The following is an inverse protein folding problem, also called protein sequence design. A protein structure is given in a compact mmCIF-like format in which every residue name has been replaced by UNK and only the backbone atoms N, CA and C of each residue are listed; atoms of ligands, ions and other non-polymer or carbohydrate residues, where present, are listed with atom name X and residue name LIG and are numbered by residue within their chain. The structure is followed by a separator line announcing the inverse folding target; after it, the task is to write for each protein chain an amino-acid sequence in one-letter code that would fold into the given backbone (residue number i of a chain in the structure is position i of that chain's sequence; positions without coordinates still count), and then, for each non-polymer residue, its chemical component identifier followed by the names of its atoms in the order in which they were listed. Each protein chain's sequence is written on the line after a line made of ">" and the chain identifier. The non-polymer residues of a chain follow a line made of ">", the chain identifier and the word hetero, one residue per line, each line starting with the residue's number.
data_IF_761414854584
#
_entry.id   IF_761414854584
#
_cell.length_a   1.000
_cell.length_b   1.000
_cell.length_c   1.000
_cell.angle_alpha   90.00
_cell.angle_beta   90.00
_cell.angle_gamma   90.00
#
_symmetry.space_group_name_H-M   'P 1'
#
loop_
_entity.id
_entity.type
_entity.pdbx_description
1 polymer ?
#
# COMPACT_ATOMS: atom_id res chain seq x y z
N UNK A 1 27.90 5.71 3.57
CA UNK A 1 28.33 6.41 1.87
C UNK A 1 26.62 6.63 1.74
N UNK A 2 25.74 6.22 1.40
CA UNK A 2 24.30 5.92 0.43
C UNK A 2 23.40 7.00 1.26
N UNK A 3 23.44 7.62 2.86
CA UNK A 3 22.75 8.48 3.08
C UNK A 3 22.62 10.11 2.90
N UNK A 4 23.71 9.93 2.40
CA UNK A 4 24.16 11.68 2.15
C UNK A 4 23.91 11.68 0.69
N UNK A 5 23.99 11.35 -0.53
CA UNK A 5 23.15 11.77 -1.66
C UNK A 5 21.59 11.29 -2.00
N UNK A 6 21.38 11.34 -0.61
CA UNK A 6 19.85 10.84 -0.45
C UNK A 6 19.03 12.49 -0.91
N UNK A 7 19.32 13.31 -0.44
CA UNK A 7 18.54 14.90 -1.00
C UNK A 7 18.62 15.48 -2.25
N UNK A 8 19.78 14.73 -2.91
CA UNK A 8 19.72 15.04 -4.17
C UNK A 8 19.17 13.48 -5.52
N UNK A 9 18.67 12.47 -4.92
CA UNK A 9 18.18 11.14 -5.34
C UNK A 9 16.61 10.87 -4.98
N UNK A 10 16.07 11.87 -3.85
CA UNK A 10 14.95 11.70 -4.02
C UNK A 10 13.98 12.44 -4.68
N UNK A 11 13.05 11.82 -5.39
CA UNK A 11 11.78 12.46 -5.93
C UNK A 11 10.17 12.85 -4.74
N UNK A 12 10.44 14.31 -4.25
CA UNK A 12 9.55 14.46 -3.20
C UNK A 12 7.73 14.92 -3.57
N UNK A 13 8.12 14.54 -5.30
CA UNK A 13 6.55 15.11 -5.42
C UNK A 13 6.46 12.73 -6.30
N UNK A 14 6.79 11.88 -5.67
CA UNK A 14 6.55 10.71 -5.59
C UNK A 14 5.11 10.65 -4.63
N UNK A 15 4.24 10.16 -5.15
CA UNK A 15 2.84 9.57 -4.32
C UNK A 15 2.07 8.37 -4.77
N UNK A 16 2.39 7.71 -3.36
CA UNK A 16 1.59 6.34 -3.17
C UNK A 16 -0.01 6.20 -3.24
N UNK A 17 -0.21 5.64 -4.64
CA UNK A 17 -1.53 6.73 -5.08
C UNK A 17 -2.56 5.03 -5.12
N UNK A 18 -2.33 3.63 -4.12
CA UNK A 18 -3.35 2.65 -4.23
C UNK A 18 -2.61 1.25 -3.48
N UNK A 19 -2.88 0.38 -4.19
CA UNK A 19 -3.24 -0.84 -3.82
C UNK A 19 -2.63 -0.76 -2.23
N UNK A 20 -3.57 0.43 -2.02
CA UNK A 20 -3.88 0.39 -0.03
C UNK A 20 -4.39 -0.86 0.53
N UNK A 21 -3.45 -1.76 1.66
CA UNK A 21 -4.56 -2.12 2.50
C UNK A 21 -5.98 -2.22 2.52
N UNK A 22 -6.22 -1.21 2.84
CA UNK A 22 -8.21 -0.92 2.80
C UNK A 22 -8.78 -0.54 1.68
N UNK A 23 -8.48 -0.94 0.66
CA UNK A 23 -8.65 -1.05 -1.02
C UNK A 23 -9.48 -2.26 -0.88
N UNK A 24 -8.98 -3.33 -0.26
CA UNK A 24 -9.49 -4.64 -0.14
C UNK A 24 -11.25 -4.49 0.49
N UNK A 25 -11.32 -3.48 1.16
CA UNK A 25 -12.91 -3.36 1.39
C UNK A 25 -13.20 -2.62 0.79
N UNK A 26 -12.54 -1.20 0.72
CA UNK A 26 -13.15 -0.14 0.01
C UNK A 26 -14.02 -0.93 -1.54
N UNK A 27 -13.86 -1.44 -2.35
CA UNK A 27 -13.96 -2.08 -3.64
C UNK A 27 -14.04 -3.45 -3.76
N UNK A 28 -14.45 -3.73 -2.15
CA UNK A 28 -15.00 -5.21 -2.32
C UNK A 28 -14.27 -6.28 -2.31
N UNK A 29 -12.96 -6.24 -2.39
CA UNK A 29 -12.32 -8.04 -3.53
C UNK A 29 -12.77 -8.90 -2.58
N UNK A 30 -13.01 -9.75 -3.56
CA UNK A 30 -13.88 -10.90 -3.30
C UNK A 30 -12.42 -11.90 -2.44
N UNK A 31 -13.09 -12.39 -1.15
CA UNK A 31 -12.27 -13.27 -0.71
C UNK A 31 -11.21 -14.26 -1.07
N UNK A 32 -11.50 -14.68 -2.33
CA UNK A 32 -10.46 -15.72 -2.93
C UNK A 32 -9.11 -14.91 -3.60
N UNK A 33 -9.36 -13.68 -3.60
CA UNK A 33 -8.04 -12.76 -3.89
C UNK A 33 -7.04 -12.24 -2.33
N UNK A 34 -7.80 -12.69 -1.34
CA UNK A 34 -7.20 -11.84 -0.21
C UNK A 34 -6.18 -13.40 0.43
N UNK A 35 -4.85 -12.59 0.30
CA UNK A 35 -4.31 -13.76 1.40
C UNK A 35 -3.29 -13.31 2.03
N UNK A 36 -3.49 -14.48 3.27
CA UNK A 36 -3.21 -13.99 4.82
C UNK A 36 -1.72 -13.75 4.76
N UNK A 37 -1.42 -13.02 5.45
CA UNK A 37 0.14 -12.46 5.73
C UNK A 37 0.98 -12.93 6.77
N UNK A 38 1.27 -14.53 6.58
CA UNK A 38 1.36 -15.69 6.88
C UNK A 38 3.01 -15.51 7.39
N UNK A 39 3.92 -14.67 6.58
CA UNK A 39 4.88 -14.71 6.13
C UNK A 39 5.20 -13.88 7.45
N UNK A 40 6.09 -14.44 8.50
CA UNK A 40 6.70 -13.79 9.43
C UNK A 40 8.11 -12.62 9.12
N UNK A 41 8.70 -12.69 7.78
CA UNK A 41 9.16 -11.35 7.29
C UNK A 41 8.65 -10.33 7.17
N UNK A 42 6.84 -10.91 6.15
CA UNK A 42 6.55 -9.70 5.64
C UNK A 42 6.04 -8.59 6.89
N UNK A 43 5.62 -9.68 8.16
CA UNK A 43 5.03 -8.18 9.25
C UNK A 43 6.35 -7.51 9.82
N UNK A 44 7.92 -8.55 9.94
CA UNK A 44 9.22 -7.63 10.19
C UNK A 44 9.16 -6.42 9.24
N UNK A 45 8.39 -7.08 8.40
CA UNK A 45 9.19 -5.45 7.34
C UNK A 45 8.22 -4.56 7.74
N UNK A 46 6.95 -4.70 7.75
CA UNK A 46 5.77 -3.90 8.07
C UNK A 46 6.17 -3.34 9.58
N UNK A 47 6.10 -4.04 10.34
CA UNK A 47 6.93 -3.27 11.74
C UNK A 47 8.24 -2.14 11.76
N UNK A 48 9.25 -2.92 10.50
CA UNK A 48 10.50 -1.92 10.30
C UNK A 48 10.20 -0.60 9.49
N UNK A 49 8.90 -0.72 8.83
CA UNK A 49 8.73 0.24 8.18
C UNK A 49 7.98 1.34 9.35
N UNK A 50 6.90 0.84 9.76
CA UNK A 50 6.79 2.29 10.67
C UNK A 50 7.43 2.31 12.02
N UNK A 51 8.75 2.08 12.36
CA UNK A 51 9.46 2.40 13.04
C UNK A 51 10.99 3.39 12.09
N UNK A 52 10.50 4.01 10.74
CA UNK A 52 11.27 4.62 9.98
C UNK A 52 10.47 6.14 10.46
N UNK A 53 11.25 7.04 10.44
CA UNK A 53 11.27 8.50 11.52
C UNK A 53 10.34 8.98 9.89
N UNK A 54 10.85 8.91 9.15
CA UNK A 54 9.72 9.56 8.26
C UNK A 54 8.38 8.94 7.93
N UNK A 55 7.86 8.02 8.19
CA UNK A 55 6.73 7.41 7.79
C UNK A 55 6.18 7.62 9.34
N UNK A 56 6.94 8.01 10.65
CA UNK A 56 6.28 8.56 11.78
C UNK A 56 5.79 9.96 11.83
N UNK A 57 6.37 10.92 10.90
CA UNK A 57 6.72 12.58 11.05
C UNK A 57 5.69 12.77 9.75
N UNK A 58 6.00 12.03 8.30
CA UNK A 58 6.15 13.12 7.42
C UNK A 58 4.87 12.42 6.50
N UNK A 59 4.56 10.83 6.81
CA UNK A 59 3.02 10.22 6.00
C UNK A 59 2.42 9.71 6.68
N UNK A 60 1.22 10.24 7.66
CA UNK A 60 0.54 9.44 8.38
C UNK A 60 -0.48 8.61 7.55
N UNK A 61 -0.64 9.10 6.30
CA UNK A 61 -1.74 7.80 5.78
C UNK A 61 -1.06 6.53 5.14
N UNK A 62 0.57 7.15 5.28
CA UNK A 62 1.00 5.75 4.67
C UNK A 62 1.09 4.63 6.06
N UNK A 63 1.60 5.07 7.18
CA UNK A 63 1.76 4.98 8.76
C UNK A 63 -0.06 4.03 8.87
N UNK A 64 -0.96 4.60 8.74
CA UNK A 64 -2.08 4.00 8.94
C UNK A 64 -2.49 2.65 8.27
N UNK A 65 -2.54 3.46 6.61
CA UNK A 65 -2.39 1.57 5.78
C UNK A 65 -1.45 0.48 6.32
N UNK A 66 -0.61 0.80 6.64
CA UNK A 66 0.86 -0.34 7.24
C UNK A 66 0.32 -0.95 8.21
N UNK A 67 -0.17 -0.05 9.61
CA UNK A 67 -1.09 -0.69 10.56
C UNK A 67 -2.27 -1.48 10.13
N UNK A 68 -3.15 -0.51 9.58
CA UNK A 68 -4.29 -1.77 8.68
C UNK A 68 -3.89 -3.28 8.60
N UNK A 69 -2.67 -3.40 7.26
CA UNK A 69 -2.40 -4.59 6.70
C UNK A 69 -1.81 -5.19 7.57
N UNK A 70 -1.37 -4.99 9.09
CA UNK A 70 -0.67 -5.09 9.94
C UNK A 70 -2.09 -5.99 11.03
N UNK A 71 -3.29 -5.37 10.84
CA UNK A 71 -4.03 -5.55 11.97
C UNK A 71 -5.32 -6.67 11.28
N UNK A 72 -5.66 -6.23 9.98
CA UNK A 72 -6.02 -7.53 9.05
C UNK A 72 -5.80 -8.84 8.81
N UNK A 73 -4.05 -8.60 8.65
CA UNK A 73 -3.21 -9.61 8.41
C UNK A 73 -3.71 -10.64 6.98
N UNK A 74 -4.19 -9.73 6.20
CA UNK A 74 -4.27 -9.85 4.74
C UNK A 74 -3.92 -8.81 3.78
N UNK A 75 -3.12 -9.58 2.90
CA UNK A 75 -2.70 -8.76 1.64
C UNK A 75 -3.49 -9.05 0.08
N UNK A 76 -3.32 -8.51 -0.77
CA UNK A 76 -3.87 -8.61 -2.40
C UNK A 76 -3.03 -8.18 -3.34
N UNK A 77 -2.92 -8.94 -4.87
CA UNK A 77 -2.25 -8.43 -5.24
C UNK A 77 -2.94 -7.78 -6.38
N UNK A 78 -2.05 -6.87 -7.08
CA UNK A 78 -2.79 -5.30 -7.35
C UNK A 78 -4.03 -5.98 -8.94
N UNK A 79 -3.60 -7.27 -9.50
CA UNK A 79 -4.36 -7.98 -10.19
C UNK A 79 -5.71 -8.67 -9.34
N UNK A 80 -5.94 -8.47 -8.04
CA UNK A 80 -6.92 -8.69 -7.59
C UNK A 80 -8.10 -7.58 -7.94
N UNK A 81 -7.95 -6.59 -8.37
CA UNK A 81 -8.36 -5.10 -8.63
C UNK A 81 -9.52 -5.75 -10.17
N UNK A 82 -8.98 -6.10 -10.82
CA UNK A 82 -9.56 -6.90 -12.25
C UNK A 82 -10.26 -8.01 -12.18
N UNK A 83 -10.33 -8.76 -10.51
CA UNK A 83 -11.24 -9.57 -10.51
C UNK A 83 -12.96 -10.12 -10.96
N UNK A 84 -12.82 -8.81 -11.26
CA UNK A 84 -14.79 -8.56 -11.28
C UNK A 84 -14.73 -8.26 -12.94
N UNK A 85 -13.67 -7.33 -13.11
CA UNK A 85 -13.83 -6.72 -14.74
C UNK A 85 -12.29 -6.24 -15.16
N UNK A 86 -12.10 -7.07 -16.15
CA UNK A 86 -10.91 -6.52 -16.48
C UNK A 86 -10.08 -4.62 -17.13
N UNK A 87 -11.47 -3.97 -17.26
CA UNK A 87 -11.30 -3.00 -17.38
C UNK A 87 -11.49 -1.88 -15.82
N UNK A 88 -11.17 -2.77 -14.76
CA UNK A 88 -11.69 -1.86 -13.53
C UNK A 88 -10.72 -0.67 -13.22
N UNK A 89 -8.87 -1.67 -13.33
CA UNK A 89 -8.14 -0.72 -13.07
C UNK A 89 -8.00 0.32 -13.60
N UNK A 90 -8.13 0.18 -14.82
CA UNK A 90 -8.10 1.78 -15.84
C UNK A 90 -8.94 2.45 -15.93
N UNK A 91 -10.42 2.01 -15.72
CA UNK A 91 -11.39 2.49 -15.99
C UNK A 91 -12.34 3.37 -14.85
N UNK A 92 -11.79 3.29 -13.44
CA UNK A 92 -12.10 3.06 -12.42
C UNK A 92 -11.01 3.46 -11.26
N UNK A 93 -10.74 2.10 -10.81
CA UNK A 93 -9.64 2.74 -9.96
C UNK A 93 -8.39 3.70 -10.30
N UNK A 94 -7.71 3.40 -11.11
CA UNK A 94 -6.52 4.61 -11.29
C UNK A 94 -6.84 6.13 -11.05
N UNK A 95 -8.07 6.57 -12.09
CA UNK A 95 -8.14 7.84 -12.02
C UNK A 95 -9.04 8.02 -10.82
N UNK A 96 -9.94 7.09 -10.43
CA UNK A 96 -10.29 8.00 -8.92
C UNK A 96 -9.59 7.92 -7.71
N UNK A 97 -8.00 7.27 -8.05
CA UNK A 97 -7.09 7.23 -7.17
C UNK A 97 -5.65 8.77 -7.25
N UNK A 98 -5.78 9.00 -8.76
CA UNK A 98 -4.97 10.13 -9.28
C UNK A 98 -6.03 11.55 -8.81
N UNK A 99 -6.84 11.53 -8.78
CA UNK A 99 -7.88 12.59 -8.30
C UNK A 99 -7.58 13.02 -6.91
N UNK A 100 -7.37 11.94 -6.62
CA UNK A 100 -7.21 12.63 -5.01
C UNK A 100 -6.31 13.10 -4.48
#
# INVERSE_FOLDING_TARGET
>A
QMAYDSEHLRVDCVQWIGAFPSDAIRYELPNRCLLPLTNEADKQRANGLLNRCYIQREVPQWRSEIQFLLETGTKFEIEALSACSLTFLSERYLPSNIQR
#
